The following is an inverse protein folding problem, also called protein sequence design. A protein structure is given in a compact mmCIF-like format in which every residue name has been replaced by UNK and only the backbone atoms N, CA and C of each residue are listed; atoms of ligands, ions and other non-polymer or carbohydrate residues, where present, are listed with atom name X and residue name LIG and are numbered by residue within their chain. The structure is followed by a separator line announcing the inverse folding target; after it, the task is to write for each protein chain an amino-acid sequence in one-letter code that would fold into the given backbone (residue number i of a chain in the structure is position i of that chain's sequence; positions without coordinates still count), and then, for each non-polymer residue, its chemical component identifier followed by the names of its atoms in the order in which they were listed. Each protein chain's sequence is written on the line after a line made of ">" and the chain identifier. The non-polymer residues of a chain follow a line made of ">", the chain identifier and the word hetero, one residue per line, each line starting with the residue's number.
data_IF_576398989345
#
_entry.id   IF_576398989345
#
_cell.length_a   1.000
_cell.length_b   1.000
_cell.length_c   1.000
_cell.angle_alpha   90.00
_cell.angle_beta   90.00
_cell.angle_gamma   90.00
#
_symmetry.space_group_name_H-M   'P 1'
#
loop_
_entity.id
_entity.type
_entity.pdbx_description
1 polymer ?
#
# COMPACT_ATOMS: atom_id res chain seq x y z
N UNK A 1 19.78 -5.60 -2.35
CA UNK A 1 19.23 -4.54 -2.90
C UNK A 1 18.33 -4.03 -2.22
N UNK A 2 17.66 -2.75 -2.22
CA UNK A 2 16.45 -2.31 -1.77
C UNK A 2 15.30 -2.96 -2.24
N UNK A 3 14.41 -3.33 -1.09
CA UNK A 3 13.14 -3.50 -1.25
C UNK A 3 12.56 -2.56 -2.34
N UNK A 4 11.72 -2.81 -3.54
CA UNK A 4 11.05 -2.17 -4.19
C UNK A 4 9.76 -1.35 -3.28
N UNK A 5 9.36 -0.17 -2.94
CA UNK A 5 8.35 0.33 -1.95
C UNK A 5 7.84 0.92 -2.76
N UNK A 6 6.27 0.43 -2.36
CA UNK A 6 5.01 0.57 -3.11
C UNK A 6 4.19 2.13 -2.33
N UNK A 7 3.49 2.40 -2.76
CA UNK A 7 2.13 3.49 -2.29
C UNK A 7 1.37 3.15 -3.13
N UNK A 8 0.54 2.58 -1.71
CA UNK A 8 -1.24 2.30 -2.05
C UNK A 8 -1.90 3.38 -1.52
N UNK A 9 -2.89 4.32 -2.49
CA UNK A 9 -3.55 5.19 -1.95
C UNK A 9 -5.13 4.83 -2.58
N UNK A 10 -5.78 4.53 -1.65
CA UNK A 10 -7.87 4.27 -1.52
C UNK A 10 -8.14 5.08 -0.33
N UNK A 11 -9.33 5.37 -0.50
CA UNK A 11 -10.10 6.25 -0.10
C UNK A 11 -10.87 5.02 1.15
N UNK A 12 -11.27 4.07 0.04
CA UNK A 12 -11.74 2.81 1.52
C UNK A 12 -10.73 1.54 1.92
N UNK A 13 -11.21 1.43 3.84
CA UNK A 13 -10.48 0.69 4.24
C UNK A 13 -10.02 -0.48 4.17
N UNK A 14 -10.90 -1.41 3.42
CA UNK A 14 -10.75 -2.87 3.00
C UNK A 14 -10.18 -2.85 1.99
N UNK A 15 -10.62 -2.52 1.10
CA UNK A 15 -10.00 -2.58 0.07
C UNK A 15 -8.16 -2.24 -0.14
N UNK A 16 -7.84 -0.84 0.61
CA UNK A 16 -6.46 -0.49 1.07
C UNK A 16 -5.87 -1.80 1.31
N UNK A 17 -6.50 -2.07 2.81
CA UNK A 17 -6.21 -3.08 3.53
C UNK A 17 -5.72 -4.51 2.72
N UNK A 18 -6.71 -5.16 1.82
CA UNK A 18 -6.57 -6.33 1.12
C UNK A 18 -5.11 -6.14 0.35
N UNK A 19 -5.04 -5.05 -0.86
CA UNK A 19 -4.19 -4.39 -1.40
C UNK A 19 -2.80 -4.75 -0.97
N UNK A 20 -2.61 -4.20 0.10
CA UNK A 20 -1.50 -4.26 1.21
C UNK A 20 -1.13 -5.10 1.71
N UNK A 21 -1.87 -6.29 2.17
CA UNK A 21 -1.41 -7.27 2.46
C UNK A 21 -1.16 -8.11 1.40
N UNK A 22 -1.67 -8.43 0.55
CA UNK A 22 -1.57 -8.94 -0.72
C UNK A 22 0.38 -8.49 -1.64
N UNK A 23 0.55 -7.18 -1.40
CA UNK A 23 2.02 -6.72 -1.63
C UNK A 23 3.12 -6.87 -0.91
N UNK A 24 2.57 -7.02 0.52
CA UNK A 24 3.85 -8.06 1.51
C UNK A 24 4.14 -8.80 1.43
N UNK A 25 3.22 -9.91 1.13
CA UNK A 25 2.96 -11.33 1.16
C UNK A 25 4.04 -11.54 -0.23
N UNK A 26 3.74 -10.67 -1.18
CA UNK A 26 4.42 -10.86 -2.75
C UNK A 26 5.82 -9.99 -1.70
N UNK A 27 6.47 -9.61 -0.68
CA UNK A 27 7.68 -9.50 -0.49
C UNK A 27 7.91 -7.70 -0.57
N UNK A 28 6.88 -6.94 -1.44
CA UNK A 28 7.21 -5.34 -0.96
C UNK A 28 6.91 -5.23 0.12
N UNK A 29 7.76 -3.73 -0.01
CA UNK A 29 7.54 -2.78 1.18
C UNK A 29 6.60 -1.97 1.02
N UNK A 30 5.06 -1.75 1.85
CA UNK A 30 4.16 -0.98 1.64
C UNK A 30 4.26 0.13 2.42
N UNK A 31 3.20 1.24 1.94
CA UNK A 31 2.91 2.56 2.63
C UNK A 31 1.68 2.83 2.12
N UNK A 32 0.57 2.72 2.84
CA UNK A 32 -0.58 2.91 2.78
C UNK A 32 -1.06 5.06 2.76
N UNK A 33 -1.80 5.49 1.87
CA UNK A 33 -2.37 6.75 1.90
C UNK A 33 -4.16 6.79 1.69
N UNK A 34 -4.87 7.55 2.42
CA UNK A 34 -6.33 7.16 2.46
C UNK A 34 -6.21 8.75 1.64
N UNK A 35 -5.41 9.67 1.27
CA UNK A 35 -5.61 10.89 0.41
C UNK A 35 -4.73 11.78 0.21
N UNK A 36 -4.47 12.82 -0.56
CA UNK A 36 -3.52 13.34 -0.92
C UNK A 36 -3.73 14.63 -0.14
N UNK A 37 -2.20 15.41 0.06
CA UNK A 37 -2.11 17.08 0.59
C UNK A 37 -3.05 17.72 -0.03
N UNK A 38 -3.55 18.90 0.15
CA UNK A 38 -4.38 19.65 -0.61
C UNK A 38 -3.74 20.57 -1.13
#
# INVERSE_FOLDING_TARGET
>A
MPAVRILVVDDDRLLRQMVRDFLEVAGFAVAEAVDGPD
#
